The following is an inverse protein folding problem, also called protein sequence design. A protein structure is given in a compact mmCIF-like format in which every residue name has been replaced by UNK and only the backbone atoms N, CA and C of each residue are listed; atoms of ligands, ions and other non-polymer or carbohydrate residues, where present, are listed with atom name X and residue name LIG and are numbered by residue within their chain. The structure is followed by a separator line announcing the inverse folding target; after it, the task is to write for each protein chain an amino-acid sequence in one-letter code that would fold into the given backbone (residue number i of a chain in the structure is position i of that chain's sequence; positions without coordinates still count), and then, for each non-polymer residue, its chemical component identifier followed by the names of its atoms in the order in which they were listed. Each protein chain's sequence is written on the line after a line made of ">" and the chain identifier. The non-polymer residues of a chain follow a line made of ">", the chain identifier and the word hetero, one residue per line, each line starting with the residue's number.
data_IF_245585459425
#
_entry.id   IF_245585459425
#
_cell.length_a   1.000
_cell.length_b   1.000
_cell.length_c   1.000
_cell.angle_alpha   90.00
_cell.angle_beta   90.00
_cell.angle_gamma   90.00
#
_symmetry.space_group_name_H-M   'P 1'
#
loop_
_entity.id
_entity.type
_entity.pdbx_description
1 polymer ?
#
# COMPACT_ATOMS: atom_id res chain seq x y z
N UNK A 1 -63.10 -1.49 8.77
CA UNK A 1 -62.11 -1.71 7.59
C UNK A 1 -61.35 -0.79 7.93
N UNK A 2 -61.38 0.31 8.05
CA UNK A 2 -60.34 1.44 8.29
C UNK A 2 -59.25 0.91 9.31
N UNK A 3 -59.43 0.25 10.49
CA UNK A 3 -58.02 0.12 11.18
C UNK A 3 -57.33 -1.08 11.03
N UNK A 4 -57.51 -2.38 9.91
CA UNK A 4 -56.80 -2.62 9.39
C UNK A 4 -55.93 -2.46 8.52
N UNK A 5 -56.44 -1.43 7.56
CA UNK A 5 -55.77 -0.89 6.18
C UNK A 5 -54.77 -0.05 7.25
N UNK A 6 -54.88 0.62 7.93
CA UNK A 6 -54.09 1.24 8.60
C UNK A 6 -52.77 0.71 8.95
N UNK A 7 -53.41 -0.49 9.90
CA UNK A 7 -52.10 -1.38 10.68
C UNK A 7 -51.37 -2.01 9.59
N UNK A 8 -51.63 -1.98 8.26
CA UNK A 8 -51.09 -2.84 7.06
C UNK A 8 -50.07 -1.67 6.78
N UNK A 9 -50.37 -0.39 6.47
CA UNK A 9 -49.65 0.65 5.79
C UNK A 9 -48.47 1.22 7.31
N UNK A 10 -48.94 0.84 8.50
CA UNK A 10 -48.10 1.55 9.54
C UNK A 10 -46.62 0.41 9.44
N UNK A 11 -46.77 -1.00 9.32
CA UNK A 11 -46.40 -2.02 9.27
C UNK A 11 -45.44 -1.76 8.01
N UNK A 12 -45.88 -1.74 6.86
CA UNK A 12 -44.96 -1.39 5.30
C UNK A 12 -44.59 -0.02 5.68
N UNK A 13 -44.27 0.92 6.41
CA UNK A 13 -43.70 2.08 6.55
C UNK A 13 -42.15 1.53 7.11
N UNK A 14 -42.93 1.01 8.63
CA UNK A 14 -41.76 0.33 9.66
C UNK A 14 -40.63 -0.28 8.42
N UNK A 15 -41.37 -1.35 8.01
CA UNK A 15 -40.29 -2.47 7.66
C UNK A 15 -39.29 -1.48 6.23
N UNK A 16 -40.05 -1.00 5.78
CA UNK A 16 -39.00 0.18 4.81
C UNK A 16 -38.33 1.08 5.15
N UNK A 17 -39.00 1.55 6.40
CA UNK A 17 -37.56 2.22 7.28
C UNK A 17 -36.51 1.94 7.68
N UNK A 18 -37.11 0.29 8.28
CA UNK A 18 -35.98 -0.20 8.87
C UNK A 18 -34.81 -0.81 7.81
N UNK A 19 -35.35 -1.33 6.46
CA UNK A 19 -34.30 -1.33 5.50
C UNK A 19 -33.43 -0.41 5.02
N UNK A 20 -34.13 0.86 4.67
CA UNK A 20 -33.27 2.03 4.62
C UNK A 20 -32.29 2.04 5.38
N UNK A 21 -32.48 2.39 7.02
CA UNK A 21 -31.31 2.18 7.79
C UNK A 21 -30.56 1.34 7.76
N UNK A 22 -30.38 -0.11 7.59
CA UNK A 22 -29.95 -1.13 7.42
C UNK A 22 -28.92 -1.15 6.23
N UNK A 23 -29.59 -0.54 4.97
CA UNK A 23 -28.80 0.17 3.51
C UNK A 23 -27.66 1.03 4.43
N UNK A 24 -28.06 2.24 4.87
CA UNK A 24 -27.26 2.91 5.10
C UNK A 24 -26.05 2.37 6.04
N UNK A 25 -26.08 1.35 6.63
CA UNK A 25 -25.23 1.44 7.86
C UNK A 25 -24.23 0.30 6.73
N UNK A 26 -24.41 0.12 5.93
CA UNK A 26 -24.27 -0.58 4.82
C UNK A 26 -23.34 0.02 4.10
N UNK A 27 -23.69 1.14 3.43
CA UNK A 27 -23.08 1.73 2.98
C UNK A 27 -21.73 2.63 3.72
N UNK A 28 -22.24 3.09 4.79
CA UNK A 28 -20.69 3.47 5.81
C UNK A 28 -19.79 2.55 6.11
N UNK A 29 -20.19 1.31 5.95
CA UNK A 29 -19.19 0.32 6.30
C UNK A 29 -18.35 -0.09 4.99
N UNK A 30 -18.87 0.32 3.91
CA UNK A 30 -18.42 0.26 2.60
C UNK A 30 -17.53 1.34 2.71
N UNK A 31 -17.76 2.60 2.82
CA UNK A 31 -17.08 3.63 2.74
C UNK A 31 -15.78 3.68 3.61
N UNK A 32 -15.70 3.39 4.80
CA UNK A 32 -14.45 3.15 5.69
C UNK A 32 -13.58 2.01 4.79
N UNK A 33 -14.04 1.22 4.30
CA UNK A 33 -12.92 0.48 4.06
C UNK A 33 -12.14 0.76 2.75
N UNK A 34 -13.07 1.69 1.86
CA UNK A 34 -12.37 2.24 0.97
C UNK A 34 -11.23 3.49 1.45
N UNK A 35 -11.71 4.12 2.17
CA UNK A 35 -10.85 5.61 2.67
C UNK A 35 -9.55 5.15 3.18
N UNK A 36 -9.29 3.76 3.75
CA UNK A 36 -8.12 3.14 4.51
C UNK A 36 -6.71 3.02 3.92
N UNK A 37 -6.71 3.73 2.99
CA UNK A 37 -5.32 4.04 1.85
C UNK A 37 -5.15 5.25 1.32
N UNK A 38 -6.04 6.21 1.46
CA UNK A 38 -6.00 7.51 0.62
C UNK A 38 -4.95 8.33 1.20
N UNK A 39 -4.93 7.92 2.12
CA UNK A 39 -4.15 9.08 3.14
C UNK A 39 -2.64 8.61 3.91
N UNK A 40 -2.19 6.90 3.48
CA UNK A 40 -1.22 5.87 4.08
C UNK A 40 0.13 6.60 3.42
N UNK A 41 1.02 6.83 4.01
CA UNK A 41 2.69 7.13 3.70
C UNK A 41 3.29 6.15 3.79
N UNK A 42 4.73 6.01 2.89
CA UNK A 42 5.36 5.18 3.13
C UNK A 42 6.48 5.56 4.24
N UNK A 43 7.21 4.31 4.69
CA UNK A 43 7.52 4.68 6.45
C UNK A 43 9.12 3.94 5.84
N UNK A 44 9.72 4.32 7.05
CA UNK A 44 11.21 3.88 6.92
C UNK A 44 10.98 2.08 6.98
N UNK A 45 11.92 1.58 6.09
CA UNK A 45 12.14 0.24 5.54
C UNK A 45 12.23 -0.84 7.38
N UNK A 46 12.98 0.22 8.35
CA UNK A 46 13.63 -0.75 8.65
C UNK A 46 12.52 -0.79 10.20
N UNK A 47 11.11 -0.32 10.25
CA UNK A 47 10.01 -0.60 11.07
C UNK A 47 9.55 -2.07 10.78
N UNK A 48 9.40 -2.65 9.44
CA UNK A 48 9.40 -3.56 8.85
C UNK A 48 9.74 -4.73 9.68
N UNK A 49 11.25 -4.40 9.47
CA UNK A 49 12.38 -5.71 10.46
C UNK A 49 12.06 -5.98 11.32
N UNK A 50 11.58 -4.94 12.20
CA UNK A 50 11.28 -4.97 13.51
C UNK A 50 10.40 -6.38 14.05
N UNK A 51 9.02 -6.56 12.87
CA UNK A 51 7.87 -7.37 13.07
C UNK A 51 8.56 -8.38 12.47
N UNK A 52 9.10 -8.18 11.37
CA UNK A 52 9.21 -8.87 10.25
C UNK A 52 10.62 -9.17 9.94
N UNK A 53 11.19 -10.00 11.19
CA UNK A 53 12.19 -10.08 10.87
C UNK A 53 13.30 -11.25 9.99
N UNK A 54 12.24 -12.49 9.81
CA UNK A 54 12.52 -13.35 9.03
C UNK A 54 12.55 -13.07 7.51
N UNK A 55 11.44 -11.86 7.63
CA UNK A 55 11.31 -11.62 5.93
C UNK A 55 12.50 -11.04 5.79
N UNK A 56 12.86 -9.85 6.52
CA UNK A 56 14.28 -9.02 6.53
C UNK A 56 15.23 -9.72 5.96
N UNK A 57 15.92 -10.63 6.62
CA UNK A 57 17.04 -11.62 6.35
C UNK A 57 16.53 -12.37 4.80
N UNK A 58 15.86 -12.34 4.03
CA UNK A 58 16.02 -12.62 2.63
C UNK A 58 15.77 -11.22 1.87
N UNK A 59 14.94 -10.37 2.38
CA UNK A 59 14.89 -9.18 1.31
C UNK A 59 15.97 -8.34 1.50
N UNK A 60 16.91 -8.52 2.55
CA UNK A 60 18.11 -7.51 2.88
C UNK A 60 19.28 -8.04 1.77
N UNK A 61 19.02 -9.26 1.38
CA UNK A 61 20.03 -9.95 0.40
C UNK A 61 19.79 -10.01 -0.39
N UNK A 62 18.49 -9.56 -1.24
CA UNK A 62 17.57 -9.57 -2.56
C UNK A 62 18.40 -9.04 -3.58
N UNK A 63 17.72 -8.90 -5.06
CA UNK A 63 18.22 -8.37 -5.98
C UNK A 63 17.74 -6.73 -5.74
N UNK A 64 16.14 -6.66 -5.16
CA UNK A 64 15.51 -5.82 -4.90
C UNK A 64 16.20 -4.86 -4.24
N UNK A 65 16.43 -5.24 -3.04
CA UNK A 65 16.85 -4.36 -1.87
C UNK A 65 18.44 -4.04 -2.36
N UNK A 66 18.88 -4.75 -2.85
CA UNK A 66 20.22 -4.46 -4.11
C UNK A 66 20.07 -3.33 -5.28
N UNK A 67 18.94 -3.28 -5.48
CA UNK A 67 18.85 -2.39 -6.94
C UNK A 67 19.33 -1.15 -7.38
N UNK A 68 19.28 -0.56 -6.02
CA UNK A 68 20.12 1.12 -6.09
C UNK A 68 21.79 0.80 -6.54
N UNK A 69 22.38 0.37 -6.33
CA UNK A 69 23.67 -0.48 -6.47
C UNK A 69 23.75 0.21 -7.99
N UNK A 70 23.39 -0.32 -9.17
CA UNK A 70 23.10 -0.45 -10.46
C UNK A 70 23.15 1.38 -10.74
N UNK A 71 22.32 2.16 -9.65
CA UNK A 71 22.31 3.35 -9.87
C UNK A 71 23.58 4.26 -9.52
N UNK A 72 24.13 3.72 -8.81
CA UNK A 72 24.95 4.20 -8.11
C UNK A 72 26.55 3.93 -8.95
N UNK A 73 26.54 3.10 -9.56
CA UNK A 73 27.90 2.68 -10.48
C UNK A 73 27.38 2.94 -12.01
N UNK A 74 26.79 3.74 -12.36
CA UNK A 74 26.05 4.37 -13.43
C UNK A 74 26.09 5.42 -13.41
N UNK A 75 25.91 6.86 -12.01
CA UNK A 75 25.81 7.58 -12.23
C UNK A 75 24.13 8.28 -12.53
N UNK A 76 23.38 7.44 -12.34
CA UNK A 76 21.86 7.70 -12.47
C UNK A 76 21.19 7.39 -10.80
N UNK A 77 21.67 7.67 -10.14
CA UNK A 77 21.31 8.01 -8.70
C UNK A 77 20.26 9.23 -8.15
N UNK A 78 19.87 9.97 -9.34
CA UNK A 78 19.78 11.20 -9.29
C UNK A 78 18.55 11.45 -9.99
N UNK A 79 18.63 10.08 -11.43
CA UNK A 79 17.65 10.02 -12.56
C UNK A 79 16.18 9.82 -11.88
N UNK A 80 14.94 10.66 -12.27
CA UNK A 80 13.81 10.56 -11.87
C UNK A 80 13.26 9.36 -12.56
N UNK A 81 13.57 8.87 -13.73
CA UNK A 81 12.84 7.77 -14.55
C UNK A 81 13.77 6.61 -13.78
N UNK A 82 14.81 6.66 -13.25
CA UNK A 82 15.88 5.11 -12.73
C UNK A 82 15.13 4.79 -11.19
N UNK A 83 14.58 6.41 -10.37
CA UNK A 83 14.60 6.35 -9.33
C UNK A 83 13.23 5.86 -8.76
N UNK A 84 11.95 5.39 -9.33
CA UNK A 84 11.02 5.18 -9.93
C UNK A 84 10.93 3.53 -9.54
N UNK A 85 11.53 2.94 -10.28
CA UNK A 85 12.03 1.35 -9.79
C UNK A 85 12.95 0.98 -9.18
N UNK A 86 13.64 1.71 -9.10
CA UNK A 86 15.03 1.29 -8.25
C UNK A 86 15.32 1.92 -6.79
N UNK A 87 14.79 2.56 -6.09
CA UNK A 87 13.69 2.98 -4.87
C UNK A 87 12.32 2.73 -4.26
N UNK A 88 12.15 3.01 -2.80
CA UNK A 88 10.68 2.68 -2.46
C UNK A 88 9.52 4.00 -2.26
N UNK A 89 8.80 3.88 -2.81
CA UNK A 89 7.94 5.07 -3.29
C UNK A 89 8.57 6.64 -3.48
N UNK A 90 9.53 6.50 -4.54
CA UNK A 90 9.80 7.76 -5.40
C UNK A 90 8.55 8.60 -5.54
N UNK A 91 8.83 10.00 -5.43
CA UNK A 91 7.62 10.88 -5.91
C UNK A 91 5.91 10.67 -4.90
N UNK A 92 6.28 9.72 -4.18
CA UNK A 92 4.59 9.70 -3.25
C UNK A 92 5.05 9.82 -1.48
N UNK A 93 4.31 10.42 -1.18
CA UNK A 93 4.09 10.43 0.54
C UNK A 93 4.55 9.68 0.91
N UNK A 94 5.70 10.49 1.85
CA UNK A 94 7.04 9.60 3.00
C UNK A 94 7.44 8.79 1.95
N UNK A 95 8.09 8.82 0.49
CA UNK A 95 8.82 7.86 0.21
C UNK A 95 10.05 8.37 -0.12
N UNK A 96 10.63 7.78 -0.84
CA UNK A 96 12.19 8.08 -1.41
C UNK A 96 12.47 9.45 -2.01
N UNK A 97 13.42 10.25 -1.11
CA UNK A 97 13.50 11.89 -1.96
C UNK A 97 15.30 11.39 -2.53
N UNK A 98 16.13 11.23 -1.57
CA UNK A 98 17.55 11.29 -1.60
C UNK A 98 18.10 10.47 -0.76
N UNK A 99 18.94 10.28 -1.02
CA UNK A 99 20.23 9.08 0.05
C UNK A 99 20.62 9.44 1.52
N UNK A 100 20.33 11.00 1.76
CA UNK A 100 20.73 11.55 2.72
C UNK A 100 19.42 12.00 4.01
N UNK A 101 18.49 11.82 3.18
CA UNK A 101 16.62 12.98 4.26
C UNK A 101 16.41 10.86 4.21
N UNK A 102 16.53 9.66 3.74
CA UNK A 102 15.54 8.99 2.96
C UNK A 102 15.85 7.08 3.29
N UNK A 103 17.04 7.54 4.05
CA UNK A 103 19.06 5.74 3.47
C UNK A 103 17.73 4.91 3.69
N UNK A 104 16.85 4.90 4.27
CA UNK A 104 15.88 3.54 4.48
C UNK A 104 14.80 3.24 3.42
N UNK A 105 14.64 4.07 2.50
CA UNK A 105 13.84 3.38 1.21
C UNK A 105 14.88 3.32 0.01
N UNK A 106 15.91 3.30 -0.21
CA UNK A 106 16.87 2.67 -0.81
C UNK A 106 16.79 1.77 -1.55
N UNK A 107 16.36 1.29 -2.28
CA UNK A 107 16.55 -0.27 -3.33
C UNK A 107 14.71 -0.41 -3.09
N UNK A 108 14.24 -1.45 -4.19
CA UNK A 108 13.18 -1.57 -3.72
C UNK A 108 12.99 -2.11 -2.54
N UNK A 109 12.04 -1.96 -1.53
CA UNK A 109 11.50 -2.23 -0.01
C UNK A 109 10.41 -2.95 0.22
N UNK A 110 9.92 -3.47 1.02
CA UNK A 110 8.57 -4.04 1.59
C UNK A 110 7.95 -3.55 0.76
N UNK A 111 7.37 -2.37 1.10
CA UNK A 111 6.03 -1.36 0.55
C UNK A 111 6.51 -0.85 -0.89
N UNK A 112 7.36 -0.89 -2.00
CA UNK A 112 7.31 -1.31 -2.92
C UNK A 112 5.96 -2.36 -3.51
N UNK A 113 5.90 -3.38 -2.99
CA UNK A 113 5.07 -4.38 -3.18
C UNK A 113 4.14 -4.04 -2.83
N UNK A 114 4.09 -4.17 -1.00
CA UNK A 114 3.11 -4.05 -0.33
C UNK A 114 2.22 -2.85 -0.38
N UNK A 115 2.42 -1.62 -1.03
CA UNK A 115 2.29 -0.69 -0.41
C UNK A 115 2.68 0.11 0.72
N UNK A 116 1.66 1.26 1.09
CA UNK A 116 2.52 2.81 2.17
C UNK A 116 2.46 1.90 3.52
N UNK A 117 3.06 1.60 4.50
CA UNK A 117 3.08 0.92 5.52
C UNK A 117 2.67 1.66 6.76
N UNK A 118 2.47 3.26 6.62
CA UNK A 118 1.84 3.85 8.19
C UNK A 118 0.35 3.42 8.56
N UNK A 119 -0.41 3.48 7.71
CA UNK A 119 -1.60 2.75 8.51
C UNK A 119 -1.09 1.34 9.19
N UNK A 120 -0.65 0.41 8.27
CA UNK A 120 -0.19 -0.70 9.04
C UNK A 120 0.30 -1.15 10.40
N UNK A 121 1.12 0.23 10.33
CA UNK A 121 2.01 -0.03 10.99
C UNK A 121 1.25 0.76 13.01
N UNK A 122 0.11 0.92 12.72
CA UNK A 122 -0.29 1.76 13.83
C UNK A 122 -0.45 1.10 15.52
N UNK A 123 -0.46 1.88 15.99
CA UNK A 123 -0.61 0.80 17.30
C UNK A 123 -2.12 0.41 18.21
N UNK A 124 -2.23 -0.23 18.96
CA UNK A 124 -3.18 -0.58 19.15
C UNK A 124 -4.15 -1.56 18.19
N UNK A 125 -3.74 -1.45 16.56
CA UNK A 125 -4.17 -2.58 15.76
C UNK A 125 -3.76 -4.22 16.29
N UNK A 126 -4.84 -4.84 16.22
CA UNK A 126 -5.04 -6.35 16.08
C UNK A 126 -4.28 -6.72 14.91
N UNK A 127 -3.73 -8.81 14.76
CA UNK A 127 -3.49 -9.06 13.27
C UNK A 127 -4.09 -8.65 12.01
N UNK A 128 -5.49 -9.07 12.52
CA UNK A 128 -6.30 -8.83 11.22
C UNK A 128 -6.54 -7.76 10.76
N UNK A 129 -6.79 -6.44 11.97
CA UNK A 129 -6.80 -5.45 11.29
C UNK A 129 -5.41 -4.63 10.80
N UNK A 130 -4.13 -5.10 10.84
CA UNK A 130 -3.26 -5.15 10.39
C UNK A 130 -2.85 -5.52 8.80
N UNK A 131 -3.67 -6.44 8.80
CA UNK A 131 -3.66 -7.38 7.60
C UNK A 131 -4.59 -6.50 5.95
N UNK A 132 -5.47 -6.29 6.81
CA UNK A 132 -6.47 -5.72 6.20
C UNK A 132 -5.98 -3.70 5.42
N UNK A 133 -4.72 -3.76 6.22
CA UNK A 133 -4.08 -2.38 5.92
C UNK A 133 -3.06 -2.45 5.24
N UNK A 134 -2.43 -3.54 4.76
CA UNK A 134 -1.46 -3.50 3.65
C UNK A 134 -1.77 -4.63 2.80
N UNK A 135 -1.26 -4.38 1.32
CA UNK A 135 -1.22 -5.07 0.39
C UNK A 135 -0.83 -6.48 0.30
N UNK A 136 -0.98 -7.83 0.77
CA UNK A 136 -0.26 -9.08 1.06
C UNK A 136 -0.46 -9.62 -0.10
N UNK A 137 -1.04 -9.58 -1.01
CA UNK A 137 -1.30 -9.94 -2.53
C UNK A 137 -0.72 -9.02 -3.62
N UNK A 138 0.90 -8.77 -3.70
CA UNK A 138 1.67 -7.90 -4.40
C UNK A 138 1.67 -8.49 -5.84
N UNK A 139 1.31 -9.45 -6.18
CA UNK A 139 2.07 -9.81 -7.38
C UNK A 139 1.81 -9.16 -8.85
N UNK A 140 0.79 -8.02 -8.72
CA UNK A 140 0.37 -7.21 -10.00
C UNK A 140 1.44 -6.08 -9.60
N UNK A 141 2.17 -5.85 -8.93
CA UNK A 141 2.92 -4.72 -8.57
C UNK A 141 4.47 -5.00 -8.92
N UNK A 142 4.69 -6.10 -9.44
CA UNK A 142 5.83 -6.89 -10.43
C UNK A 142 5.80 -5.87 -11.84
N UNK A 143 4.72 -5.94 -11.96
CA UNK A 143 4.52 -5.08 -13.67
C UNK A 143 5.08 -3.49 -13.85
N UNK A 144 5.02 -2.69 -12.59
CA UNK A 144 5.03 -1.52 -12.37
C UNK A 144 6.36 -0.98 -12.79
N UNK A 145 7.39 -1.93 -12.13
CA UNK A 145 8.45 -1.61 -13.02
C UNK A 145 9.16 -3.09 -13.78
N UNK A 146 8.53 -4.30 -14.04
CA UNK A 146 9.20 -5.41 -15.15
C UNK A 146 8.30 -4.90 -16.30
N UNK A 147 8.00 -3.62 -16.73
CA UNK A 147 7.53 -3.56 -17.88
C UNK A 147 8.10 -3.15 -19.17
N UNK A 148 9.71 -2.56 -18.66
CA UNK A 148 10.48 -1.90 -19.03
C UNK A 148 11.91 -2.75 -19.07
N UNK A 149 12.50 -3.35 -19.85
CA UNK A 149 13.69 -2.65 -20.56
C UNK A 149 13.66 -3.21 -22.21
N UNK A 150 13.20 -2.10 -23.39
CA UNK A 150 14.15 -2.82 -23.93
C UNK A 150 15.95 -2.50 -23.59
N UNK A 151 16.84 -3.57 -23.52
CA UNK A 151 17.68 -3.84 -23.08
C UNK A 151 18.60 -2.40 -22.29
N UNK A 152 18.80 -2.21 -21.23
CA UNK A 152 19.61 -1.27 -20.42
C UNK A 152 20.70 -0.27 -21.02
N UNK A 153 19.49 0.57 -21.67
CA UNK A 153 20.43 1.02 -23.21
C UNK A 153 21.64 2.21 -22.66
N UNK A 154 22.40 2.10 -21.43
CA UNK A 154 23.20 2.91 -20.57
C UNK A 154 23.89 2.29 -19.72
N UNK A 155 24.10 1.00 -19.35
CA UNK A 155 24.31 0.15 -19.11
C UNK A 155 25.19 -1.02 -19.48
N UNK A 156 26.67 -0.93 -19.82
CA UNK A 156 27.34 -1.98 -20.37
C UNK A 156 27.17 -3.32 -19.48
N UNK A 157 26.44 -4.08 -20.29
CA UNK A 157 26.33 -5.70 -19.63
C UNK A 157 27.82 -5.64 -19.61
N UNK A 158 28.33 -5.91 -18.24
CA UNK A 158 29.66 -7.11 -18.06
C UNK A 158 28.78 -8.43 -18.63
#
# INVERSE_FOLDING_TARGET
>A
MGNERMRKWIITIILVSVCFVFALIAISKANKAIAGQANAKYVSEKKCYMCHKALAKTHETSKHALSFKCLLDNNQDKNPKCLQCHTTGYGKPGGFTDIKSTPDLIGVGCQACHGPGSEHIEIGLSKEERKQKININASSECVKCHKIHQKHIDIKSK
#
